data_IF_548285447105
#
_entry.id   IF_548285447105
#
_cell.length_a   1.000
_cell.length_b   1.000
_cell.length_c   1.000
_cell.angle_alpha   90.00
_cell.angle_beta   90.00
_cell.angle_gamma   90.00
#
_symmetry.space_group_name_H-M   'P 1'
#
loop_
_entity.id
_entity.type
_entity.pdbx_description
1 polymer ?
#
# COMPACT_ATOMS: atom_id res chain seq x y z
N UNK A 1 85.57 15.82 49.61
CA UNK A 1 86.08 16.54 48.07
C UNK A 1 85.71 17.23 47.75
N UNK A 2 85.58 18.43 47.29
CA UNK A 2 85.38 19.40 46.37
C UNK A 2 85.44 18.65 44.95
N UNK A 3 84.68 19.38 44.06
CA UNK A 3 85.16 20.00 42.80
C UNK A 3 83.23 20.75 41.94
N UNK A 4 83.46 22.04 42.12
CA UNK A 4 82.37 22.76 41.29
C UNK A 4 83.06 22.47 39.68
N UNK A 5 82.24 22.59 38.91
CA UNK A 5 82.39 23.03 37.78
C UNK A 5 81.77 23.67 36.80
N UNK A 6 81.34 25.06 36.53
CA UNK A 6 80.81 26.25 35.63
C UNK A 6 79.74 25.90 34.56
N UNK A 7 79.07 26.48 34.37
CA UNK A 7 78.20 26.76 33.66
C UNK A 7 78.97 27.25 31.94
N UNK A 8 77.80 26.79 30.28
CA UNK A 8 76.89 28.15 30.82
C UNK A 8 75.60 28.17 29.98
N UNK A 9 74.80 29.23 30.23
CA UNK A 9 73.71 29.11 29.38
C UNK A 9 73.30 29.47 28.26
N UNK A 10 72.17 28.65 27.20
CA UNK A 10 71.90 28.99 25.95
C UNK A 10 70.72 29.27 26.16
N UNK A 11 70.68 30.47 25.74
CA UNK A 11 68.90 31.07 25.38
C UNK A 11 68.52 30.32 23.89
N UNK A 12 67.46 29.42 24.29
CA UNK A 12 66.54 29.08 23.06
C UNK A 12 65.57 29.93 23.20
N UNK A 13 64.60 30.28 21.88
CA UNK A 13 63.76 31.35 21.65
C UNK A 13 62.62 30.37 21.71
N UNK A 14 61.80 29.96 22.23
CA UNK A 14 60.55 29.31 21.28
C UNK A 14 59.62 30.07 20.68
N UNK A 15 59.58 29.81 19.66
CA UNK A 15 58.31 30.57 18.52
C UNK A 15 57.40 29.62 18.80
N UNK A 16 56.41 30.41 19.53
CA UNK A 16 55.01 29.27 19.61
C UNK A 16 54.04 29.95 18.52
N UNK A 17 53.96 28.99 17.56
CA UNK A 17 53.03 29.02 16.14
C UNK A 17 51.86 28.14 16.84
N UNK A 18 50.84 29.42 16.63
CA UNK A 18 49.44 29.64 17.37
C UNK A 18 48.93 29.00 15.80
N UNK A 19 48.23 27.46 15.69
CA UNK A 19 47.38 26.74 14.81
C UNK A 19 46.16 27.10 14.74
N UNK A 20 45.32 27.94 13.94
CA UNK A 20 44.06 28.75 14.07
C UNK A 20 43.19 27.76 13.24
N UNK A 21 43.00 26.16 14.17
CA UNK A 21 42.00 25.39 13.38
C UNK A 21 40.53 26.12 13.72
N UNK A 22 40.41 26.76 12.38
CA UNK A 22 38.96 26.65 12.08
C UNK A 22 38.06 25.96 11.71
N UNK A 23 37.44 25.43 12.61
CA UNK A 23 36.35 24.33 12.93
C UNK A 23 35.14 24.81 12.21
N UNK A 24 35.43 24.89 10.04
CA UNK A 24 34.35 24.87 9.78
C UNK A 24 32.85 23.71 10.29
N UNK A 25 32.30 24.32 11.05
CA UNK A 25 30.73 23.74 11.65
C UNK A 25 30.10 24.07 10.00
N UNK A 26 30.45 23.14 9.38
CA UNK A 26 29.44 22.96 7.90
C UNK A 26 28.10 22.07 8.39
N UNK A 27 27.03 23.02 8.70
CA UNK A 27 25.66 22.83 8.84
C UNK A 27 25.64 22.06 7.50
N UNK A 28 25.69 20.13 7.42
CA UNK A 28 25.01 19.62 6.64
C UNK A 28 23.49 20.11 6.63
N UNK A 29 22.93 20.34 5.77
CA UNK A 29 21.68 21.33 5.44
C UNK A 29 21.22 19.49 4.98
N UNK A 30 20.87 18.89 5.43
CA UNK A 30 19.65 17.59 4.59
C UNK A 30 18.66 17.89 4.07
N UNK A 31 18.89 18.25 2.57
CA UNK A 31 17.83 18.67 2.05
C UNK A 31 16.44 17.78 2.26
N UNK A 32 15.59 18.54 3.14
CA UNK A 32 14.92 18.09 3.39
C UNK A 32 14.32 17.27 2.03
N UNK A 33 14.16 15.77 1.74
CA UNK A 33 13.82 14.93 0.77
C UNK A 33 12.40 15.19 0.46
N UNK A 34 11.87 15.43 -0.95
CA UNK A 34 10.46 16.47 -1.51
C UNK A 34 9.57 15.38 -1.21
N UNK A 35 8.32 15.43 -0.14
CA UNK A 35 7.89 14.81 0.00
C UNK A 35 6.70 14.34 -1.71
N UNK A 36 6.71 12.59 -1.89
CA UNK A 36 6.03 12.72 -3.27
C UNK A 36 4.66 13.69 -3.33
N UNK A 37 4.79 13.78 -5.05
CA UNK A 37 3.69 14.66 -5.35
C UNK A 37 2.59 13.42 -5.12
N UNK A 38 1.41 14.49 -4.92
CA UNK A 38 -0.11 13.98 -5.09
C UNK A 38 -0.77 14.42 -6.06
N UNK A 39 -1.40 13.97 -7.48
CA UNK A 39 -2.48 14.72 -8.18
C UNK A 39 -3.22 13.91 -8.26
N UNK A 40 -4.41 14.09 -8.44
CA UNK A 40 -5.89 13.92 -8.77
C UNK A 40 -5.91 13.43 -10.60
N UNK A 41 -5.89 12.29 -10.71
CA UNK A 41 -5.66 12.57 -12.28
C UNK A 41 -6.78 11.66 -12.72
N UNK A 42 -7.83 12.19 -14.04
CA UNK A 42 -9.14 12.24 -14.38
C UNK A 42 -9.19 10.67 -14.70
N UNK A 43 -10.16 9.88 -14.22
CA UNK A 43 -10.44 8.47 -15.02
C UNK A 43 -11.33 8.75 -16.40
N UNK A 44 -12.60 9.08 -15.85
CA UNK A 44 -13.85 9.40 -16.59
C UNK A 44 -14.21 10.58 -16.38
N UNK A 45 -16.23 10.73 -16.85
CA UNK A 45 -16.37 12.15 -16.46
C UNK A 45 -16.33 12.76 -15.46
N UNK A 46 -16.55 11.93 -14.01
CA UNK A 46 -16.94 11.95 -13.02
C UNK A 46 -15.80 10.94 -11.69
N UNK A 47 -14.54 10.72 -12.58
CA UNK A 47 -14.15 9.69 -11.78
C UNK A 47 -12.86 10.08 -11.82
N UNK A 48 -11.82 10.40 -10.55
CA UNK A 48 -10.45 10.67 -10.66
C UNK A 48 -9.89 9.84 -9.15
N UNK A 49 -8.61 9.37 -9.68
CA UNK A 49 -7.52 8.64 -8.79
C UNK A 49 -6.19 9.30 -8.45
N UNK A 50 -5.86 9.08 -7.50
CA UNK A 50 -4.81 9.55 -7.41
C UNK A 50 -3.60 8.40 -7.08
N UNK A 51 -2.27 8.14 -7.37
CA UNK A 51 -1.29 7.16 -7.70
C UNK A 51 -0.50 7.23 -6.95
N UNK A 52 -0.41 5.99 -5.76
CA UNK A 52 0.86 5.69 -4.98
C UNK A 52 2.22 5.05 -5.88
N UNK A 53 2.90 5.07 -4.74
CA UNK A 53 4.35 4.84 -4.99
C UNK A 53 4.50 3.26 -5.23
N UNK A 54 5.10 2.68 -6.35
CA UNK A 54 5.77 1.42 -5.98
C UNK A 54 6.64 0.91 -5.21
N UNK A 55 6.67 1.16 -4.48
CA UNK A 55 7.48 1.47 -3.25
C UNK A 55 7.11 0.51 -1.90
N UNK A 56 8.02 0.26 -0.61
CA UNK A 56 7.96 -0.14 0.35
C UNK A 56 7.45 1.07 1.10
N UNK A 57 6.24 0.93 2.47
CA UNK A 57 5.38 2.33 2.91
C UNK A 57 6.83 2.40 4.22
N UNK A 58 7.02 3.93 3.83
CA UNK A 58 8.30 4.36 4.82
C UNK A 58 7.93 5.78 5.09
N UNK A 59 8.77 6.28 6.21
CA UNK A 59 8.39 7.66 6.81
C UNK A 59 8.88 8.81 5.37
N UNK A 60 10.26 8.32 4.84
CA UNK A 60 10.19 9.18 3.06
C UNK A 60 9.17 9.25 2.10
N UNK A 61 8.22 8.13 2.44
CA UNK A 61 7.09 8.60 1.26
C UNK A 61 5.45 8.31 1.89
N UNK A 62 5.83 8.97 2.99
CA UNK A 62 4.74 8.97 4.19
C UNK A 62 3.55 7.65 4.34
N UNK A 63 4.37 6.99 3.42
CA UNK A 63 3.23 5.60 3.37
C UNK A 63 2.41 5.67 1.80
N UNK A 64 2.81 6.39 0.90
CA UNK A 64 1.94 6.99 -0.33
C UNK A 64 2.02 5.83 -0.70
N UNK A 65 2.02 4.57 -0.85
CA UNK A 65 1.99 3.02 -2.03
C UNK A 65 0.79 2.85 -1.89
N UNK A 66 -0.01 3.24 -2.00
CA UNK A 66 -1.52 2.84 -2.10
C UNK A 66 -2.50 3.65 -3.31
N UNK A 67 -3.12 3.33 -3.92
CA UNK A 67 -3.93 4.25 -4.78
C UNK A 67 -5.43 4.52 -3.91
N UNK A 68 -6.14 5.83 -4.21
CA UNK A 68 -6.93 5.69 -3.84
C UNK A 68 -8.11 6.65 -5.18
N UNK A 69 -9.68 6.64 -4.97
CA UNK A 69 -9.82 7.50 -6.01
C UNK A 69 -11.58 8.08 -5.48
N UNK A 70 -12.05 8.77 -6.53
CA UNK A 70 -13.09 9.46 -5.83
C UNK A 70 -13.70 9.50 -6.94
N UNK A 71 -15.46 9.68 -6.56
CA UNK A 71 -16.48 9.84 -7.25
C UNK A 71 -17.08 10.83 -6.91
N UNK A 72 -17.15 12.11 -8.22
CA UNK A 72 -17.98 13.56 -8.15
C UNK A 72 -19.66 13.09 -8.31
N UNK A 73 -20.14 13.76 -7.23
CA UNK A 73 -21.80 13.58 -8.03
C UNK A 73 -22.30 14.83 -7.47
N UNK A 74 -23.42 14.68 -8.29
CA UNK A 74 -24.01 16.15 -7.56
C UNK A 74 -24.83 16.02 -6.03
N UNK A 75 -24.58 15.17 -5.59
CA UNK A 75 -25.22 14.60 -4.09
C UNK A 75 -24.12 14.66 -2.94
N UNK A 76 -22.76 14.75 -3.99
CA UNK A 76 -21.66 14.41 -2.70
C UNK A 76 -20.31 13.69 -3.62
N UNK A 77 -19.36 13.67 -3.17
CA UNK A 77 -18.21 12.76 -3.04
C UNK A 77 -18.33 11.11 -2.64
N UNK A 78 -18.07 9.92 -3.20
CA UNK A 78 -18.07 8.79 -2.90
C UNK A 78 -15.99 8.95 -2.94
N UNK A 79 -15.67 8.18 -2.02
CA UNK A 79 -14.31 7.85 -1.74
C UNK A 79 -14.03 6.81 -1.71
N UNK A 80 -12.58 5.77 -2.38
CA UNK A 80 -12.72 4.51 -2.39
C UNK A 80 -11.25 4.39 -2.03
N UNK A 81 -10.95 3.61 -0.45
CA UNK A 81 -10.02 3.50 -0.09
C UNK A 81 -9.27 5.29 0.16
N UNK A 82 -8.29 5.08 1.64
CA UNK A 82 -8.41 6.07 2.37
C UNK A 82 -6.84 6.30 2.63
N UNK A 83 -5.81 5.91 1.22
CA UNK A 83 -4.35 6.04 2.22
C UNK A 83 -3.87 5.09 3.31
N UNK A 84 -2.80 5.37 2.83
CA UNK A 84 -1.60 4.69 4.19
C UNK A 84 -1.49 5.91 5.20
N UNK A 85 -2.20 6.83 5.39
CA UNK A 85 -1.59 7.83 6.82
C UNK A 85 -2.98 9.05 7.16
N UNK A 86 -3.37 9.59 8.05
CA UNK A 86 -4.16 10.70 7.91
C UNK A 86 -3.90 11.98 7.35
N UNK A 87 -2.49 12.09 7.28
CA UNK A 87 -2.41 13.48 6.32
C UNK A 87 -2.21 12.86 4.94
N UNK A 88 -2.59 11.82 4.15
CA UNK A 88 -2.53 11.46 3.12
C UNK A 88 -4.05 11.44 2.55
N UNK A 89 -4.33 11.41 3.65
CA UNK A 89 -6.07 11.25 3.51
C UNK A 89 -6.64 12.75 3.52
N UNK A 90 -5.92 14.05 3.83
CA UNK A 90 -6.35 15.73 4.01
C UNK A 90 -5.36 15.77 3.16
N UNK A 91 -4.88 15.69 1.94
CA UNK A 91 -3.86 15.68 1.16
C UNK A 91 -4.93 15.13 -0.03
N UNK A 92 -5.69 14.03 0.04
CA UNK A 92 -6.60 13.63 -0.82
C UNK A 92 -8.10 14.80 -0.79
N UNK A 93 -8.04 14.94 0.36
CA UNK A 93 -9.55 16.16 0.41
C UNK A 93 -9.18 17.12 -0.41
N UNK A 94 -8.28 17.79 0.24
CA UNK A 94 -7.72 18.79 -0.85
C UNK A 94 -7.38 18.74 -2.00
N UNK A 95 -6.89 17.69 -3.06
CA UNK A 95 -7.11 17.06 -4.18
C UNK A 95 -8.65 17.38 -4.16
N UNK A 96 -9.60 16.65 -3.76
CA UNK A 96 -11.08 16.78 -3.96
C UNK A 96 -11.64 18.10 -4.36
N UNK A 97 -11.29 18.96 -2.88
CA UNK A 97 -11.69 20.41 -2.94
C UNK A 97 -11.10 21.56 -4.39
N UNK A 98 -10.18 20.65 -4.71
CA UNK A 98 -9.59 21.43 -6.42
C UNK A 98 -10.81 21.42 -7.55
N UNK A 99 -11.03 20.38 -7.21
CA UNK A 99 -12.15 19.82 -8.76
C UNK A 99 -13.79 19.76 -7.83
N UNK A 100 -14.06 19.61 -6.67
CA UNK A 100 -15.67 19.94 -6.29
C UNK A 100 -15.48 21.03 -5.40
N UNK A 101 -17.01 21.63 -5.04
CA UNK A 101 -17.28 22.02 -3.81
C UNK A 101 -18.21 20.64 -2.88
N UNK A 102 -18.53 19.91 -3.15
CA UNK A 102 -19.53 18.84 -3.07
C UNK A 102 -18.79 18.20 -2.02
N UNK A 103 -19.28 17.92 -0.91
CA UNK A 103 -18.70 17.34 0.79
C UNK A 103 -18.66 15.33 0.45
N UNK A 104 -17.54 15.38 0.76
CA UNK A 104 -17.21 13.65 1.10
C UNK A 104 -18.14 12.94 1.82
N UNK A 105 -19.39 12.36 0.78
CA UNK A 105 -20.30 11.39 1.58
C UNK A 105 -20.25 10.24 2.27
N UNK A 106 -19.53 9.46 1.18
CA UNK A 106 -19.28 8.25 1.79
C UNK A 106 -17.53 7.45 1.11
N UNK A 107 -16.96 6.66 2.14
CA UNK A 107 -16.02 5.94 1.85
C UNK A 107 -16.00 4.27 1.53
N UNK A 108 -16.22 3.81 0.57
CA UNK A 108 -15.75 2.55 0.32
C UNK A 108 -14.76 1.93 0.78
N UNK A 109 -14.32 1.04 1.64
CA UNK A 109 -12.99 0.16 2.00
C UNK A 109 -12.87 -0.68 0.95
N UNK A 110 -12.11 -1.10 0.62
CA UNK A 110 -11.58 -2.20 -0.44
C UNK A 110 -11.42 -3.95 0.58
N UNK A 111 -10.33 -3.19 1.20
CA UNK A 111 -9.96 -3.85 2.07
C UNK A 111 -9.20 -3.56 3.67
N UNK A 112 -8.79 -4.16 4.66
CA UNK A 112 -8.37 -3.62 6.02
C UNK A 112 -7.04 -4.07 6.13
N UNK A 113 -5.97 -3.27 4.69
CA UNK A 113 -4.59 -3.10 5.09
C UNK A 113 -4.24 -1.70 5.80
N UNK A 114 -3.12 -1.61 6.14
CA UNK A 114 -2.80 -0.27 6.60
C UNK A 114 -2.51 0.78 5.88
N UNK A 115 -2.50 0.24 4.41
CA UNK A 115 -2.12 1.57 3.21
C UNK A 115 -3.24 2.14 2.58
N UNK A 116 -4.74 1.34 2.67
CA UNK A 116 -5.57 2.05 2.29
C UNK A 116 -6.63 2.19 3.43
N UNK A 117 -6.52 1.87 5.05
CA UNK A 117 -7.35 2.61 6.24
C UNK A 117 -7.16 3.25 6.58
N UNK A 118 -5.50 3.79 6.73
CA UNK A 118 -5.26 4.62 8.19
C UNK A 118 -5.49 5.69 7.98
N UNK A 119 -5.88 6.41 6.86
CA UNK A 119 -6.45 7.91 6.73
C UNK A 119 -7.68 7.79 6.90
N UNK A 120 -8.85 6.84 7.55
CA UNK A 120 -10.35 6.50 7.37
C UNK A 120 -10.48 7.72 8.97
N UNK A 121 -9.67 8.08 9.86
CA UNK A 121 -10.09 8.72 10.47
C UNK A 121 -10.22 10.53 10.01
N UNK A 122 -9.86 10.71 9.20
CA UNK A 122 -9.96 11.92 8.29
C UNK A 122 -11.11 12.47 7.51
N UNK A 123 -11.71 11.40 6.69
CA UNK A 123 -12.84 11.32 6.62
C UNK A 123 -13.88 11.15 7.39
N UNK A 124 -13.54 10.39 8.55
CA UNK A 124 -14.72 10.30 9.29
C UNK A 124 -15.10 11.88 10.12
N UNK A 125 -13.84 12.49 10.28
CA UNK A 125 -13.47 13.52 11.24
C UNK A 125 -15.18 14.86 9.96
N UNK A 126 -15.09 14.23 8.80
CA UNK A 126 -15.33 15.21 7.56
C UNK A 126 -16.76 14.95 7.34
N UNK A 127 -17.43 13.96 8.18
CA UNK A 127 -18.95 13.89 8.02
C UNK A 127 -18.90 12.33 7.07
N UNK A 128 -18.16 11.95 6.65
CA UNK A 128 -18.09 10.42 5.54
C UNK A 128 -18.76 9.52 6.28
N UNK A 129 -19.73 8.61 5.38
CA UNK A 129 -19.88 6.99 5.94
C UNK A 129 -19.38 6.75 5.71
N UNK A 130 -18.80 5.31 6.63
CA UNK A 130 -17.80 4.35 5.95
C UNK A 130 -18.34 2.61 5.55
N UNK A 131 -18.17 2.04 4.40
CA UNK A 131 -18.88 0.75 4.18
C UNK A 131 -17.46 0.03 4.18
N UNK A 132 -17.72 -1.41 4.85
CA UNK A 132 -16.96 -1.97 4.14
C UNK A 132 -17.28 -3.32 4.24
N UNK A 133 -16.04 -4.35 4.31
CA UNK A 133 -17.19 -5.93 3.66
C UNK A 133 -17.40 -6.64 4.97
N UNK A 134 -18.19 -7.42 5.68
CA UNK A 134 -18.01 -7.99 7.18
C UNK A 134 -17.35 -8.39 7.80
N UNK A 135 -16.62 -9.12 6.71
CA UNK A 135 -15.24 -9.81 7.78
C UNK A 135 -14.31 -8.99 7.94
N UNK A 136 -14.29 -7.74 7.49
CA UNK A 136 -13.70 -7.01 7.95
C UNK A 136 -13.55 -7.12 9.41
N UNK A 137 -14.63 -7.03 10.21
CA UNK A 137 -14.74 -6.99 11.94
C UNK A 137 -14.06 -7.85 12.78
N UNK A 138 -13.59 -9.18 11.98
CA UNK A 138 -12.76 -9.89 12.64
C UNK A 138 -11.88 -9.37 12.87
N UNK A 139 -10.95 -8.94 11.78
CA UNK A 139 -9.62 -8.44 11.58
C UNK A 139 -9.58 -7.17 12.33
N UNK A 140 -10.48 -5.93 12.45
CA UNK A 140 -10.65 -5.34 13.31
C UNK A 140 -10.51 -5.01 14.60
N UNK A 141 -11.19 -6.11 14.86
CA UNK A 141 -11.19 -6.92 16.38
C UNK A 141 -10.13 -7.36 17.16
N UNK A 142 -9.58 -7.64 16.42
CA UNK A 142 -7.99 -9.00 16.17
C UNK A 142 -6.94 -8.31 17.02
N UNK A 143 -6.08 -8.97 17.94
CA UNK A 143 -4.91 -8.09 18.08
C UNK A 143 -3.65 -7.84 17.19
N UNK A 144 -3.86 -8.76 16.15
CA UNK A 144 -3.02 -8.49 14.58
C UNK A 144 -3.27 -7.13 14.19
N UNK A 145 -4.70 -6.52 14.23
CA UNK A 145 -4.72 -5.13 13.85
C UNK A 145 -4.38 -4.35 14.51
N UNK A 146 -3.99 -4.45 15.89
CA UNK A 146 -3.78 -3.35 17.32
C UNK A 146 -1.73 -3.51 17.27
N UNK A 147 -1.17 -4.83 16.90
CA UNK A 147 -0.37 -4.62 16.55
C UNK A 147 0.17 -4.52 15.34
N UNK A 148 -0.07 -4.61 14.66
CA UNK A 148 -0.03 -4.18 13.07
C UNK A 148 0.23 -2.60 13.18
N UNK A 149 -1.16 -2.00 13.67
CA UNK A 149 -1.08 -0.37 14.00
C UNK A 149 0.47 0.33 15.15
N UNK A 150 0.43 -0.84 15.94
CA UNK A 150 1.45 -0.63 16.83
C UNK A 150 3.03 -0.39 16.21
N UNK A 151 2.92 -1.45 15.25
CA UNK A 151 4.28 -1.31 14.79
C UNK A 151 4.17 -0.32 13.31
N UNK A 152 3.60 -0.17 13.07
CA UNK A 152 3.41 1.15 12.16
C UNK A 152 3.65 2.69 12.56
N UNK A 153 2.89 2.58 13.80
CA UNK A 153 3.73 3.83 14.54
C UNK A 153 5.06 3.95 15.10
N UNK A 154 5.97 2.83 14.94
CA UNK A 154 7.05 2.37 14.83
C UNK A 154 8.12 3.09 13.68
N UNK A 155 7.37 2.48 12.38
CA UNK A 155 8.07 2.15 10.94
C UNK A 155 7.78 3.27 10.49
N UNK A 156 6.39 4.12 10.51
CA UNK A 156 5.85 5.01 9.69
C UNK A 156 5.82 6.47 10.32
N UNK A 157 6.51 6.43 11.41
CA UNK A 157 6.91 7.92 12.11
C UNK A 157 7.03 8.99 11.03
N UNK A 158 6.60 10.14 10.80
CA UNK A 158 5.49 11.06 12.22
C UNK A 158 4.07 10.71 11.64
N UNK A 159 3.96 10.03 10.26
CA UNK A 159 2.82 10.05 9.82
C UNK A 159 1.95 9.58 9.86
N UNK A 160 2.22 8.16 10.48
CA UNK A 160 1.44 7.25 11.72
C UNK A 160 1.78 7.30 13.19
N UNK A 161 1.11 7.70 13.86
CA UNK A 161 1.43 8.24 15.31
C UNK A 161 0.71 7.80 16.12
N UNK A 162 0.29 8.26 17.66
CA UNK A 162 -0.44 7.80 18.85
C UNK A 162 -1.75 8.31 18.44
N UNK A 163 -2.25 9.32 17.46
CA UNK A 163 -3.39 9.87 17.25
C UNK A 163 -4.01 8.88 16.05
N UNK A 164 -2.97 8.34 15.56
CA UNK A 164 -3.86 7.06 14.25
C UNK A 164 -4.62 6.17 14.99
N UNK A 165 -5.87 6.15 14.40
CA UNK A 165 -6.74 5.21 15.15
C UNK A 165 -7.26 3.86 13.72
N UNK A 166 -7.76 2.72 13.99
CA UNK A 166 -8.58 2.31 13.51
C UNK A 166 -9.55 2.39 13.35
N UNK A 167 -10.44 2.56 12.62
CA UNK A 167 -11.75 3.12 11.97
C UNK A 167 -12.87 1.70 11.83
N UNK A 168 -13.91 1.69 12.67
CA UNK A 168 -14.71 0.79 12.36
C UNK A 168 -15.71 0.87 10.88
N UNK A 169 -16.18 0.42 10.17
CA UNK A 169 -17.18 0.74 9.41
C UNK A 169 -18.72 1.46 9.92
N UNK A 170 -19.25 2.18 9.33
CA UNK A 170 -20.47 2.46 9.73
C UNK A 170 -21.61 1.44 9.23
N UNK A 171 -21.07 0.88 7.90
CA UNK A 171 -22.07 -0.18 7.90
C UNK A 171 -21.12 -1.47 7.13
N UNK A 172 -21.67 -2.47 7.59
CA UNK A 172 -21.05 -3.38 7.54
C UNK A 172 -21.68 -4.33 6.00
N UNK A 173 -21.07 -4.50 5.21
CA UNK A 173 -22.03 -5.29 3.89
C UNK A 173 -21.87 -7.06 3.95
N UNK A 174 -22.85 -7.43 3.83
CA UNK A 174 -22.71 -8.82 3.50
C UNK A 174 -22.90 -9.84 2.32
N UNK A 175 -23.48 -9.14 1.35
CA UNK A 175 -23.58 -9.35 0.14
C UNK A 175 -23.51 -7.89 -0.84
N UNK A 176 -23.69 -8.27 -2.51
CA UNK A 176 -23.63 -7.50 -3.17
C UNK A 176 -24.69 -6.28 -2.77
N UNK A 177 -24.38 -5.19 -2.99
CA UNK A 177 -25.10 -3.59 -2.72
C UNK A 177 -25.14 -2.66 -3.74
N UNK A 178 -26.29 -1.99 -4.18
CA UNK A 178 -26.15 -0.81 -5.06
C UNK A 178 -26.52 0.35 -4.16
N UNK A 179 -25.38 1.42 -4.96
CA UNK A 179 -25.68 3.03 -3.95
C UNK A 179 -25.93 3.49 -4.86
N UNK A 180 -26.86 4.59 -5.06
CA UNK A 180 -27.33 5.60 -5.83
C UNK A 180 -26.74 7.03 -5.04
N UNK A 181 -25.56 7.54 -5.22
CA UNK A 181 -25.82 8.79 -4.80
C UNK A 181 -25.68 9.90 -6.02
N UNK A 182 -26.83 11.01 -5.89
CA UNK A 182 -26.96 11.92 -6.60
C UNK A 182 -26.92 11.57 -8.80
N UNK A 183 -27.57 10.24 -8.47
CA UNK A 183 -28.24 9.62 -9.71
C UNK A 183 -26.94 8.48 -10.56
N UNK A 184 -25.54 8.56 -9.94
CA UNK A 184 -25.00 7.73 -10.00
C UNK A 184 -25.11 6.00 -9.31
N UNK A 185 -25.33 5.63 -9.94
CA UNK A 185 -25.08 3.95 -9.83
C UNK A 185 -23.51 3.28 -9.40
N UNK A 186 -23.51 2.95 -8.34
CA UNK A 186 -22.22 2.77 -8.04
C UNK A 186 -22.39 0.60 -7.15
N UNK A 187 -21.98 0.10 -7.77
CA UNK A 187 -22.18 -1.41 -7.04
C UNK A 187 -20.95 -2.07 -6.61
N UNK A 188 -21.33 -2.35 -5.08
CA UNK A 188 -20.48 -3.09 -4.58
C UNK A 188 -20.55 -4.33 -4.31
N UNK A 189 -19.53 -5.05 -4.54
CA UNK A 189 -19.15 -6.59 -4.50
C UNK A 189 -18.33 -7.43 -3.59
N UNK A 190 -18.36 -7.52 -2.75
CA UNK A 190 -17.73 -8.53 -2.14
C UNK A 190 -17.13 -9.92 -2.67
N UNK A 191 -16.46 -9.87 -2.52
CA UNK A 191 -15.50 -10.87 -3.58
C UNK A 191 -14.90 -12.24 -3.00
N UNK A 192 -14.99 -12.64 -1.66
CA UNK A 192 -14.45 -12.93 -0.08
C UNK A 192 -13.34 -12.90 -0.18
N UNK A 193 -13.42 -14.40 0.13
CA UNK A 193 -11.14 -14.30 0.90
C UNK A 193 -10.67 -14.40 -0.57
N UNK A 194 -9.60 -13.62 -0.87
CA UNK A 194 -9.10 -13.29 -1.85
C UNK A 194 -7.56 -13.24 -1.36
N UNK A 195 -7.07 -11.41 -1.92
CA UNK A 195 -5.92 -10.95 -1.11
C UNK A 195 -6.09 -10.92 0.38
N UNK A 196 -7.46 -10.75 1.05
CA UNK A 196 -7.62 -10.73 2.15
C UNK A 196 -8.97 -11.43 2.69
N UNK A 197 -9.14 -11.87 3.76
CA UNK A 197 -11.02 -12.12 3.84
C UNK A 197 -11.90 -11.43 3.44
N UNK A 198 -12.17 -10.28 3.50
CA UNK A 198 -13.27 -9.18 3.53
C UNK A 198 -12.61 -8.60 2.46
N UNK A 199 -12.03 -8.70 0.96
CA UNK A 199 -12.34 -8.37 0.00
C UNK A 199 -13.21 -8.07 -0.97
N UNK A 200 -13.67 -6.59 -1.00
CA UNK A 200 -14.76 -6.12 -2.39
C UNK A 200 -14.11 -5.37 -3.22
N UNK A 201 -14.54 -5.04 -4.53
CA UNK A 201 -14.94 -4.22 -5.64
C UNK A 201 -15.78 -3.64 -5.53
N UNK A 202 -15.55 -2.27 -6.18
CA UNK A 202 -16.62 -1.81 -6.81
C UNK A 202 -16.66 -1.16 -8.28
N UNK A 203 -17.90 -1.32 -8.97
CA UNK A 203 -18.53 -1.49 -10.09
C UNK A 203 -19.35 0.00 -10.62
N UNK A 204 -18.60 0.90 -11.18
CA UNK A 204 -19.58 1.81 -12.11
C UNK A 204 -19.91 1.64 -13.63
N UNK A 205 -21.13 1.08 -13.40
CA UNK A 205 -21.51 0.83 -14.48
C UNK A 205 -21.46 1.12 -16.00
N UNK A 206 -22.19 2.89 -15.89
CA UNK A 206 -22.02 3.93 -16.73
C UNK A 206 -20.72 4.04 -17.29
N UNK A 207 -19.78 3.98 -16.36
CA UNK A 207 -18.11 4.51 -16.40
C UNK A 207 -17.74 3.59 -17.22
N UNK A 208 -17.68 2.56 -16.77
CA UNK A 208 -17.08 1.05 -16.80
C UNK A 208 -15.97 0.71 -16.43
N UNK A 209 -16.08 1.64 -15.16
CA UNK A 209 -14.54 1.96 -14.27
C UNK A 209 -15.02 0.75 -12.96
N UNK A 210 -14.21 -0.04 -13.03
CA UNK A 210 -13.85 -0.99 -12.10
C UNK A 210 -12.62 -0.47 -10.81
N UNK A 211 -12.68 -0.47 -9.90
CA UNK A 211 -12.20 -0.39 -8.40
C UNK A 211 -11.92 -1.56 -7.78
N UNK A 212 -10.76 -2.31 -7.99
CA UNK A 212 -10.31 -4.06 -7.58
C UNK A 212 -9.74 -4.15 -6.93
N UNK A 213 -9.23 -3.18 -5.30
CA UNK A 213 -8.41 -2.79 -4.79
C UNK A 213 -7.01 -3.69 -4.87
N UNK A 214 -6.45 -4.53 -4.14
CA UNK A 214 -5.41 -5.48 -3.95
C UNK A 214 -5.42 -6.58 -4.74
N UNK A 215 -6.89 -6.69 -5.26
CA UNK A 215 -7.05 -7.95 -6.37
C UNK A 215 -6.02 -7.79 -7.72
N UNK A 216 -5.82 -6.57 -8.07
CA UNK A 216 -5.19 -6.49 -8.94
C UNK A 216 -4.03 -5.23 -8.69
N UNK A 217 -2.70 -5.72 -9.20
CA UNK A 217 -1.64 -5.05 -8.96
C UNK A 217 -0.82 -5.16 -10.84
N UNK A 218 -0.71 -3.57 -10.71
CA UNK A 218 -0.04 -3.42 -12.32
C UNK A 218 1.07 -2.90 -12.47
N UNK A 219 1.87 -3.75 -13.08
CA UNK A 219 3.37 -3.33 -13.47
C UNK A 219 4.00 -3.15 -12.11
N UNK A 220 3.90 -3.87 -11.15
CA UNK A 220 5.12 -4.23 -9.75
C UNK A 220 4.47 -6.21 -8.97
N UNK A 221 5.24 -6.63 -8.46
CA UNK A 221 5.11 -7.54 -7.67
C UNK A 221 3.68 -7.45 -6.83
N UNK A 222 2.68 -8.12 -6.78
CA UNK A 222 1.47 -7.97 -6.10
C UNK A 222 2.21 -8.98 -4.38
N UNK A 223 1.50 -8.27 -3.81
CA UNK A 223 1.91 -8.85 -1.83
C UNK A 223 0.72 -10.03 -1.73
N UNK A 224 0.95 -11.39 -1.72
CA UNK A 224 0.29 -12.20 -1.71
C UNK A 224 -0.22 -12.27 0.01
N UNK A 225 1.24 -12.30 0.77
CA UNK A 225 0.90 -12.22 2.36
C UNK A 225 0.43 -13.99 2.70
N UNK A 226 -0.56 -13.81 3.20
CA UNK A 226 -1.67 -14.92 3.91
C UNK A 226 -2.66 -14.80 3.11
N UNK A 227 -2.78 -14.45 1.83
CA UNK A 227 -3.68 -14.22 0.97
C UNK A 227 -4.17 -16.08 0.58
N UNK A 228 -5.59 -16.37 0.05
CA UNK A 228 -5.46 -17.69 -0.52
C UNK A 228 -5.45 -16.75 -1.89
N UNK A 229 -4.19 -17.73 -2.09
CA UNK A 229 -4.00 -17.84 -4.28
C UNK A 229 -4.97 -18.66 -4.69
N UNK A 230 -5.61 -19.54 -4.47
CA UNK A 230 -6.62 -19.88 -5.27
C UNK A 230 -8.17 -19.48 -5.24
N UNK A 231 -8.30 -19.07 -4.13
CA UNK A 231 -9.41 -18.72 -4.15
C UNK A 231 -9.33 -16.78 -4.78
N UNK A 232 -8.35 -16.34 -4.60
CA UNK A 232 -7.70 -14.81 -5.13
C UNK A 232 -7.71 -15.35 -6.82
N UNK A 233 -7.25 -16.28 -7.53
CA UNK A 233 -7.43 -16.94 -8.89
C UNK A 233 -8.94 -16.80 -9.76
N UNK A 234 -9.79 -17.75 -8.58
CA UNK A 234 -11.11 -17.61 -8.78
C UNK A 234 -12.07 -16.24 -9.07
N UNK A 235 -11.13 -15.22 -7.74
CA UNK A 235 -11.82 -13.82 -7.97
C UNK A 235 -11.34 -13.24 -9.54
N UNK A 236 -10.42 -13.29 -9.61
CA UNK A 236 -10.14 -12.83 -10.58
C UNK A 236 -10.87 -13.34 -12.06
N UNK A 237 -10.54 -14.50 -12.41
CA UNK A 237 -11.49 -14.96 -13.27
C UNK A 237 -13.27 -14.43 -13.58
N UNK A 238 -13.35 -14.46 -11.95
CA UNK A 238 -15.09 -13.57 -11.97
C UNK A 238 -14.90 -12.37 -11.94
N UNK A 239 -14.01 -11.29 -11.73
CA UNK A 239 -14.05 -10.12 -12.01
C UNK A 239 -13.71 -10.27 -13.65
N UNK A 240 -13.04 -11.10 -14.65
CA UNK A 240 -12.81 -10.60 -15.84
C UNK A 240 -14.14 -11.04 -16.44
N UNK A 241 -15.62 -11.08 -15.93
CA UNK A 241 -16.92 -11.00 -16.27
C UNK A 241 -17.52 -9.67 -16.25
N UNK A 242 -16.88 -8.88 -15.58
CA UNK A 242 -17.50 -7.45 -15.54
C UNK A 242 -16.77 -7.07 -16.84
N UNK A 243 -18.01 -5.86 -17.53
CA UNK A 243 -17.66 -5.23 -18.48
C UNK A 243 -16.71 -3.66 -18.44
N UNK A 244 -15.54 -4.02 -17.81
CA UNK A 244 -14.75 -2.90 -17.42
C UNK A 244 -13.83 -2.47 -18.58
N UNK A 245 -13.88 -1.47 -18.78
CA UNK A 245 -13.13 -0.46 -19.72
C UNK A 245 -11.70 -0.13 -19.24
N UNK A 246 -12.23 -0.09 -17.79
CA UNK A 246 -10.83 1.06 -17.24
C UNK A 246 -10.94 0.17 -15.63
N UNK A 247 -9.61 -0.49 -15.19
CA UNK A 247 -9.80 -0.62 -14.00
C UNK A 247 -8.82 -0.03 -12.80
N UNK A 248 -9.25 0.60 -11.58
CA UNK A 248 -8.50 1.11 -10.82
C UNK A 248 -7.47 0.15 -9.93
N UNK A 249 -6.30 -0.01 -10.27
CA UNK A 249 -5.81 -1.29 -9.38
C UNK A 249 -5.18 -0.49 -7.83
N UNK A 250 -5.10 -1.04 -6.58
CA UNK A 250 -5.03 -0.79 -5.32
C UNK A 250 -3.66 -0.14 -5.42
N UNK A 251 -2.84 -0.88 -6.34
CA UNK A 251 -1.29 -0.71 -6.42
C UNK A 251 -1.00 -0.60 -8.13
N UNK A 252 -0.21 0.62 -8.35
CA UNK A 252 0.08 0.70 -9.70
C UNK A 252 -0.73 1.45 -10.35
N UNK A 253 -0.07 2.16 -11.84
CA UNK A 253 -0.47 2.69 -12.88
C UNK A 253 -2.36 2.68 -13.13
N UNK A 254 -2.85 3.41 -13.37
CA UNK A 254 -4.02 3.19 -14.11
C UNK A 254 -4.10 2.35 -14.83
N UNK A 255 -5.20 1.54 -15.26
CA UNK A 255 -5.02 0.31 -16.38
C UNK A 255 -6.15 0.75 -17.26
N UNK A 256 -5.58 0.95 -18.81
CA UNK A 256 -6.92 1.00 -19.95
C UNK A 256 -7.23 -0.16 -20.66
N UNK A 257 -6.42 -1.37 -20.05
CA UNK A 257 -6.99 -3.23 -20.65
C UNK A 257 -6.86 -3.65 -19.61
N UNK A 258 -8.15 -3.45 -18.80
CA UNK A 258 -8.74 -3.77 -17.39
C UNK A 258 -8.57 -5.76 -17.74
N UNK A 259 -8.82 -6.21 -18.88
CA UNK A 259 -8.55 -7.81 -18.57
C UNK A 259 -7.32 -8.35 -19.05
N UNK A 260 -5.98 -7.46 -19.60
CA UNK A 260 -5.08 -7.69 -19.76
C UNK A 260 -3.71 -7.61 -18.04
N UNK A 261 -4.52 -6.57 -17.62
CA UNK A 261 -3.86 -6.47 -16.18
C UNK A 261 -4.53 -7.43 -15.27
N UNK A 262 -5.93 -7.67 -14.86
CA UNK A 262 -6.30 -8.78 -14.28
C UNK A 262 -5.95 -10.17 -14.53
N UNK A 263 -5.47 -10.38 -15.95
CA UNK A 263 -5.13 -11.35 -16.13
C UNK A 263 -3.49 -11.43 -15.80
N UNK A 264 -2.19 -10.71 -15.58
CA UNK A 264 -1.30 -10.11 -15.39
C UNK A 264 -0.97 -10.74 -13.70
N UNK A 265 -1.74 -10.41 -12.99
CA UNK A 265 -1.98 -10.77 -11.95
C UNK A 265 -2.18 -12.31 -11.25
N UNK A 266 -3.64 -12.71 -12.07
CA UNK A 266 -3.85 -13.86 -12.30
C UNK A 266 -2.84 -14.86 -12.88
N UNK A 267 -1.77 -14.80 -13.80
CA UNK A 267 -0.57 -15.59 -14.31
C UNK A 267 0.52 -15.77 -13.43
N UNK A 268 0.44 -14.38 -12.47
CA UNK A 268 1.46 -14.31 -11.04
C UNK A 268 1.12 -15.31 -10.54
N UNK A 269 -0.11 -15.82 -9.82
CA UNK A 269 -0.44 -16.45 -8.93
C UNK A 269 -0.38 -17.71 -9.56
N UNK A 270 -1.39 -17.94 -10.52
CA UNK A 270 -1.02 -18.99 -11.05
C UNK A 270 0.20 -19.81 -11.12
N UNK A 271 1.32 -18.83 -11.83
CA UNK A 271 2.70 -19.58 -11.92
C UNK A 271 3.05 -20.03 -10.00
N UNK A 272 3.08 -19.00 -9.56
CA UNK A 272 3.36 -19.41 -7.76
C UNK A 272 3.19 -20.70 -7.26
N UNK A 273 1.68 -21.34 -7.80
CA UNK A 273 0.75 -22.52 -7.35
C UNK A 273 1.32 -23.87 -8.44
N UNK A 274 1.99 -23.54 -9.38
CA UNK A 274 2.72 -24.16 -10.38
C UNK A 274 4.10 -25.02 -10.19
N UNK A 275 5.00 -23.79 -9.55
CA UNK A 275 6.18 -24.10 -9.30
C UNK A 275 6.22 -24.47 -7.79
N UNK A 276 5.49 -23.71 -6.78
CA UNK A 276 5.36 -24.22 -5.36
C UNK A 276 4.44 -25.60 -5.13
N UNK A 277 3.44 -25.78 -6.12
CA UNK A 277 2.72 -26.89 -5.03
C UNK A 277 3.02 -28.18 -5.39
N UNK A 278 3.91 -28.82 -6.42
CA UNK A 278 4.71 -30.02 -6.30
C UNK A 278 5.52 -30.16 -5.12
N UNK A 279 6.29 -29.43 -4.81
CA UNK A 279 7.15 -29.33 -3.77
C UNK A 279 6.21 -29.63 -2.07
N UNK A 280 5.56 -28.67 -2.25
CA UNK A 280 4.54 -28.92 -1.43
C UNK A 280 3.52 -30.12 -0.82
N UNK A 281 3.42 -30.45 -1.85
CA UNK A 281 2.60 -31.77 -1.74
C UNK A 281 3.30 -33.15 -1.41
N UNK A 282 4.41 -32.69 -1.82
CA UNK A 282 5.73 -33.74 -1.45
C UNK A 282 6.63 -33.87 -0.67
N UNK A 283 6.04 -32.88 0.47
CA UNK A 283 7.03 -31.92 1.10
C UNK A 283 8.19 -32.27 1.04
N UNK A 284 8.95 -31.62 0.12
CA UNK A 284 10.28 -30.77 -0.70
C UNK A 284 10.68 -30.11 -0.07
N UNK A 285 12.16 -29.46 -0.10
CA UNK A 285 12.18 -28.21 0.32
C UNK A 285 12.04 -27.34 -0.24
N UNK A 286 11.51 -26.21 0.32
CA UNK A 286 10.88 -24.92 -0.35
C UNK A 286 12.21 -24.24 -1.17
N UNK A 287 13.15 -23.99 -0.31
CA UNK A 287 14.29 -23.86 -1.12
C UNK A 287 15.21 -24.59 -2.59
N UNK A 288 15.13 -25.69 -2.61
CA UNK A 288 15.19 -25.87 -3.62
C UNK A 288 14.18 -25.94 -5.09
N UNK A 289 12.51 -25.51 -4.55
CA UNK A 289 12.19 -25.45 -5.85
C UNK A 289 11.79 -24.43 -6.02
N UNK A 290 12.25 -23.48 -5.23
CA UNK A 290 12.40 -22.08 -5.28
C UNK A 290 13.74 -21.44 -6.38
N UNK A 291 14.71 -22.56 -5.71
CA UNK A 291 15.76 -21.64 -6.88
C UNK A 291 15.72 -22.52 -8.07
N UNK A 292 14.98 -23.31 -8.16
CA UNK A 292 14.69 -24.35 -9.90
C UNK A 292 13.58 -23.87 -10.63
N UNK A 293 12.97 -22.88 -10.02
CA UNK A 293 11.89 -22.09 -10.36
C UNK A 293 12.25 -20.97 -11.67
N UNK A 294 11.63 -20.71 -13.09
CA UNK A 294 12.58 -19.26 -13.33
C UNK A 294 11.66 -18.52 -13.37
N UNK A 295 12.21 -17.58 -12.55
CA UNK A 295 11.93 -16.29 -12.39
C UNK A 295 12.10 -15.08 -13.63
N UNK A 296 12.55 -15.23 -14.35
CA UNK A 296 12.44 -14.40 -15.75
C UNK A 296 11.81 -13.21 -16.39
N UNK A 297 10.00 -14.30 -16.17
CA UNK A 297 8.87 -13.38 -16.80
C UNK A 297 8.38 -12.16 -15.53
N UNK A 298 9.48 -12.09 -14.71
CA UNK A 298 8.87 -11.30 -13.09
C UNK A 298 10.14 -10.95 -12.69
N UNK A 299 11.50 -11.04 -12.71
CA UNK A 299 12.31 -10.54 -11.60
C UNK A 299 12.78 -9.04 -12.17
N UNK A 300 12.15 -8.54 -13.23
CA UNK A 300 12.18 -6.84 -13.49
C UNK A 300 11.19 -5.68 -13.25
N UNK A 301 10.20 -6.62 -12.48
CA UNK A 301 9.08 -6.07 -12.07
C UNK A 301 9.45 -5.55 -10.21
N UNK A 302 9.06 -4.25 -10.37
CA UNK A 302 8.90 -3.38 -9.15
C UNK A 302 8.98 -4.57 -7.81
N UNK A 303 9.38 -4.43 -6.63
CA UNK A 303 9.44 -5.11 -5.80
C UNK A 303 9.75 -6.70 -5.82
N UNK A 304 10.43 -7.14 -6.86
CA UNK A 304 10.44 -8.51 -7.05
C UNK A 304 11.27 -9.10 -6.17
N UNK A 305 12.24 -8.26 -5.71
CA UNK A 305 13.33 -8.79 -4.45
C UNK A 305 12.99 -8.85 -3.70
N UNK A 306 11.81 -8.35 -2.78
CA UNK A 306 11.37 -8.01 -1.98
C UNK A 306 10.45 -8.38 -1.26
N UNK A 307 9.65 -9.09 -2.42
CA UNK A 307 8.48 -9.47 -2.01
C UNK A 307 8.36 -11.16 -2.68
N UNK A 308 8.86 -11.25 -4.03
CA UNK A 308 8.74 -12.61 -4.59
C UNK A 308 8.65 -14.10 -3.91
N UNK A 309 10.42 -13.82 -3.01
CA UNK A 309 10.59 -15.22 -2.25
C UNK A 309 9.50 -15.59 -1.14
N UNK A 310 8.93 -14.04 -0.63
CA UNK A 310 7.80 -14.18 0.52
C UNK A 310 6.72 -14.93 0.08
N UNK A 311 6.10 -14.26 -1.00
CA UNK A 311 5.10 -15.05 -1.76
C UNK A 311 5.20 -16.35 -1.76
N UNK A 312 6.20 -16.69 -2.83
CA UNK A 312 6.44 -18.13 -3.11
C UNK A 312 6.19 -19.01 -2.25
N UNK A 313 7.07 -18.76 -0.65
CA UNK A 313 7.63 -19.45 0.28
C UNK A 313 5.18 -19.65 1.42
N UNK A 314 4.73 -18.28 1.04
CA UNK A 314 3.37 -18.52 1.60
C UNK A 314 2.65 -19.00 0.94
N UNK A 315 2.60 -19.26 -0.51
CA UNK A 315 2.09 -20.09 -1.19
C UNK A 315 2.20 -21.31 -0.79
N UNK A 316 3.33 -22.31 -1.03
CA UNK A 316 3.99 -23.20 -0.63
C UNK A 316 3.73 -23.28 0.39
N UNK A 317 3.21 -22.85 2.01
CA UNK A 317 2.73 -23.15 3.18
C UNK A 317 1.35 -22.92 2.64
N UNK A 318 0.64 -22.68 2.08
CA UNK A 318 -0.78 -22.85 2.11
C UNK A 318 -0.83 -24.20 0.98
N UNK A 319 -0.65 -24.20 0.08
CA UNK A 319 -0.80 -25.59 -0.53
C UNK A 319 -0.47 -27.02 0.23
N UNK A 320 1.15 -26.63 1.06
CA UNK A 320 0.73 -27.85 2.08
C UNK A 320 -0.17 -27.89 3.12
N UNK A 321 -0.60 -27.49 3.15
CA UNK A 321 -2.03 -26.90 4.29
C UNK A 321 -3.32 -27.97 3.09
N UNK A 322 -3.17 -27.37 2.47
CA UNK A 322 -4.26 -28.31 0.93
C UNK A 322 -4.65 -29.37 0.82
N UNK A 323 -3.43 -29.82 0.77
CA UNK A 323 -2.86 -31.18 0.72
C UNK A 323 -2.92 -32.61 1.98
N UNK A 324 -2.99 -31.80 3.41
CA UNK A 324 -3.65 -32.84 4.62
C UNK A 324 -4.86 -32.74 4.24
#
# INVERSE_FOLDING_TARGET
MLRCIFFPLSVTFWFRVFFIVAACCGTAYSAAEALPEMIAKKVSSNVWYVEGLSALGAPANQNFISNAAFVVTPAGVVVIDALGSPVLAERLLAEIGKITRQPVTHVIVTHYHADHVYGLQTFKAAGARILAQRAAKDYMDSETAVKRLQDSRLTLAPWVDDKTALVPADQWIDGPIALTVGGVKIEVQPVGSAHTAEDLVVYLPQEKVLFAGDLVFRRRIPFVGQADSGHWIAALDALLGFDAAVVVPGHGPLSTDARADMQSTRDYLVYLRAVMGPAARNLDSFEDAYLAADWSRFESLPLFGVANRMNAYNTYLLMEREAR
#
